data_IF_053476900438
#
_entry.id   IF_053476900438
#
_cell.length_a   1.000
_cell.length_b   1.000
_cell.length_c   1.000
_cell.angle_alpha   90.00
_cell.angle_beta   90.00
_cell.angle_gamma   90.00
#
_symmetry.space_group_name_H-M   'P 1'
#
loop_
_entity.id
_entity.type
_entity.pdbx_description
1 polymer ?
#
# COMPACT_ATOMS: atom_id res chain seq x y z
N UNK A 1 -19.59 -9.55 23.28
CA UNK A 1 -18.32 -9.31 22.76
C UNK A 1 -17.90 -7.42 22.60
N UNK A 2 -17.67 -6.80 23.98
CA UNK A 2 -17.25 -5.20 23.43
C UNK A 2 -16.06 -4.93 22.45
N UNK A 3 -16.84 -4.60 21.55
CA UNK A 3 -15.85 -3.79 20.34
C UNK A 3 -14.93 -2.59 21.65
N UNK A 4 -14.12 -2.46 22.04
CA UNK A 4 -13.51 -1.06 21.88
C UNK A 4 -12.52 -0.81 21.08
N UNK A 5 -13.36 0.41 20.45
CA UNK A 5 -12.52 1.18 19.65
C UNK A 5 -11.52 2.02 20.19
N UNK A 6 -9.76 1.57 20.19
CA UNK A 6 -8.88 1.98 20.58
C UNK A 6 -9.09 3.41 19.80
N UNK A 7 -8.98 4.81 20.53
CA UNK A 7 -8.35 6.00 19.46
C UNK A 7 -7.14 5.94 18.89
N UNK A 8 -7.19 6.07 17.65
CA UNK A 8 -6.28 5.85 17.00
C UNK A 8 -5.60 7.01 16.61
N UNK A 9 -4.43 7.77 16.58
CA UNK A 9 -4.07 9.43 16.37
C UNK A 9 -4.38 9.35 14.70
N UNK A 10 -4.41 10.49 14.49
CA UNK A 10 -4.29 11.50 12.73
C UNK A 10 -3.49 10.40 12.13
N UNK A 11 -2.19 10.03 12.87
CA UNK A 11 -0.99 9.20 11.91
C UNK A 11 -1.59 8.10 11.27
N UNK A 12 -1.79 6.98 12.20
CA UNK A 12 -1.96 6.14 12.76
C UNK A 12 -3.49 5.92 11.70
N UNK A 13 -4.50 6.68 11.47
CA UNK A 13 -5.18 6.73 10.92
C UNK A 13 -4.74 6.97 9.03
N UNK A 14 -4.21 7.94 8.67
CA UNK A 14 -3.32 7.65 7.16
C UNK A 14 -2.45 6.47 7.05
N UNK A 15 -1.69 5.67 8.03
CA UNK A 15 -1.31 4.58 7.82
C UNK A 15 -2.75 3.54 6.99
N UNK A 16 -3.50 3.56 8.02
CA UNK A 16 -4.71 2.43 8.25
C UNK A 16 -5.39 3.30 6.49
N UNK A 17 -5.63 4.36 6.12
CA UNK A 17 -6.42 4.63 4.87
C UNK A 17 -5.21 4.24 3.72
N UNK A 18 -4.29 4.14 4.00
CA UNK A 18 -3.01 3.85 3.31
C UNK A 18 -2.84 2.47 2.89
N UNK A 19 -2.99 1.36 3.80
CA UNK A 19 -2.90 -0.16 4.17
C UNK A 19 -4.28 -0.56 3.22
N UNK A 20 -5.05 0.00 3.58
CA UNK A 20 -6.53 -0.36 3.40
C UNK A 20 -7.25 0.40 2.11
N UNK A 21 -6.82 1.09 1.66
CA UNK A 21 -7.61 2.28 0.90
C UNK A 21 -7.41 1.59 -0.95
N UNK A 22 -6.21 0.33 -1.14
CA UNK A 22 -6.22 0.06 -2.37
C UNK A 22 -7.25 -1.06 -2.23
N UNK A 23 -7.55 -2.04 -1.03
CA UNK A 23 -8.25 -3.01 -1.39
C UNK A 23 -9.56 -2.74 -1.42
N UNK A 24 -10.04 -1.19 -0.74
CA UNK A 24 -11.42 -0.89 -0.93
C UNK A 24 -11.53 -0.10 -2.15
N UNK A 25 -10.76 0.50 -2.74
CA UNK A 25 -10.57 1.58 -4.28
C UNK A 25 -11.12 0.43 -5.91
N UNK A 26 -10.35 -0.65 -5.45
CA UNK A 26 -10.49 -1.72 -6.38
C UNK A 26 -11.99 -2.15 -6.83
N UNK A 27 -13.01 -2.79 -5.67
CA UNK A 27 -14.04 -3.06 -5.65
C UNK A 27 -14.93 -1.70 -5.72
N UNK A 28 -14.53 -0.36 -5.08
CA UNK A 28 -15.31 0.74 -5.41
C UNK A 28 -15.58 1.27 -6.97
N UNK A 29 -14.28 1.27 -7.52
CA UNK A 29 -14.03 1.36 -8.93
C UNK A 29 -14.37 0.65 -9.76
N UNK A 30 -14.93 -0.63 -9.32
CA UNK A 30 -15.37 -2.11 -10.70
C UNK A 30 -16.76 -2.11 -10.58
N UNK A 31 -16.93 -1.91 -9.03
CA UNK A 31 -18.76 -2.64 -9.33
C UNK A 31 -19.99 -1.57 -9.00
N UNK A 32 -19.15 -0.46 -8.38
CA UNK A 32 -19.87 0.96 -7.81
C UNK A 32 -19.76 1.89 -9.17
N UNK A 33 -18.76 1.67 -9.71
CA UNK A 33 -18.07 2.49 -11.16
C UNK A 33 -17.55 3.80 -10.37
N UNK A 34 -17.23 4.19 -9.32
CA UNK A 34 -16.92 5.33 -9.03
C UNK A 34 -15.73 5.75 -10.16
N UNK A 35 -15.71 7.20 -9.80
CA UNK A 35 -14.73 7.62 -10.91
C UNK A 35 -13.25 7.24 -10.17
N UNK A 36 -12.32 7.31 -11.23
CA UNK A 36 -10.67 7.14 -10.97
C UNK A 36 -10.34 8.25 -10.27
N UNK A 37 -10.73 9.52 -10.05
CA UNK A 37 -10.32 10.23 -9.04
C UNK A 37 -10.41 10.06 -7.87
N UNK A 38 -10.86 9.16 -7.04
CA UNK A 38 -11.06 8.60 -5.65
C UNK A 38 -9.61 7.99 -5.89
N UNK A 39 -8.66 7.51 -6.52
CA UNK A 39 -7.40 7.12 -6.63
C UNK A 39 -6.72 7.81 -5.71
N UNK A 40 -6.36 9.56 -6.22
CA UNK A 40 -5.67 10.27 -5.80
C UNK A 40 -6.25 10.68 -4.33
N UNK A 41 -6.60 10.39 -3.79
CA UNK A 41 -7.26 10.13 -2.07
C UNK A 41 -6.01 9.68 -1.37
N UNK A 42 -5.71 8.31 -1.99
CA UNK A 42 -4.20 7.39 -1.31
C UNK A 42 -2.76 8.58 -1.89
N UNK A 43 -2.78 9.60 -2.72
CA UNK A 43 -1.63 10.09 -3.03
C UNK A 43 -1.42 11.08 -1.61
N UNK A 44 -2.56 11.85 -1.51
CA UNK A 44 -2.97 12.73 -0.91
C UNK A 44 -2.80 12.68 0.90
N UNK A 45 -2.78 11.37 1.22
CA UNK A 45 -2.20 10.65 2.50
C UNK A 45 -1.27 9.98 2.52
N UNK A 46 -0.72 9.96 1.49
CA UNK A 46 0.88 9.63 1.71
C UNK A 46 1.53 10.94 1.51
N UNK A 47 0.99 11.92 1.04
CA UNK A 47 1.95 13.24 1.12
C UNK A 47 2.12 13.37 2.42
N UNK A 48 0.42 13.93 3.02
CA UNK A 48 0.33 14.13 4.38
C UNK A 48 1.46 13.50 5.78
N UNK A 49 1.51 11.89 4.99
CA UNK A 49 1.86 11.14 5.98
C UNK A 49 3.45 11.25 6.25
N UNK A 50 3.80 11.55 4.87
CA UNK A 50 5.54 11.88 4.48
C UNK A 50 5.54 12.92 5.88
N UNK A 51 4.83 14.26 4.99
CA UNK A 51 4.97 15.79 5.94
C UNK A 51 4.76 15.56 7.29
N UNK A 52 4.22 14.65 7.60
CA UNK A 52 4.12 14.23 9.40
C UNK A 52 5.36 13.52 9.51
N UNK A 53 5.59 12.82 9.12
CA UNK A 53 7.30 11.98 9.59
C UNK A 53 8.24 13.16 9.63
N UNK A 54 8.57 14.00 8.63
CA UNK A 54 9.41 15.01 8.35
C UNK A 54 9.04 15.60 9.34
N UNK A 55 7.99 16.23 10.21
CA UNK A 55 7.54 16.79 11.27
C UNK A 55 8.44 16.34 12.71
N UNK A 56 8.02 14.83 12.20
CA UNK A 56 8.39 14.26 13.92
C UNK A 56 9.78 13.87 13.66
N UNK A 57 10.57 13.47 12.97
CA UNK A 57 11.73 13.89 12.88
C UNK A 57 12.54 14.80 13.30
N UNK A 58 12.03 16.06 12.52
CA UNK A 58 12.71 17.20 13.77
C UNK A 58 12.31 17.55 14.53
N UNK A 59 11.26 17.17 15.43
CA UNK A 59 11.08 17.11 16.77
C UNK A 59 11.62 16.01 17.50
N UNK A 60 12.99 15.61 16.80
CA UNK A 60 13.62 14.46 17.43
C UNK A 60 13.06 13.50 17.79
N UNK A 61 12.17 12.70 16.89
CA UNK A 61 11.66 11.45 17.28
C UNK A 61 12.96 10.69 17.26
N UNK A 62 13.40 9.90 17.27
CA UNK A 62 14.35 8.66 16.91
C UNK A 62 13.61 7.45 16.56
N UNK A 63 14.51 7.13 15.75
CA UNK A 63 13.93 5.24 15.04
C UNK A 63 14.97 4.50 15.61
N UNK A 64 14.65 3.12 15.23
CA UNK A 64 15.52 1.80 15.89
C UNK A 64 16.52 1.72 14.85
N UNK A 65 18.16 1.61 15.07
CA UNK A 65 19.01 1.57 14.38
C UNK A 65 18.83 1.07 13.02
N UNK A 66 18.39 -0.01 13.45
CA UNK A 66 17.61 -1.04 11.84
C UNK A 66 16.83 -0.28 10.78
N UNK A 67 16.26 0.51 11.63
CA UNK A 67 15.23 1.12 10.84
C UNK A 67 16.04 2.19 9.85
N UNK A 68 17.08 3.17 10.38
CA UNK A 68 18.09 3.69 10.08
C UNK A 68 18.53 3.34 8.53
N UNK A 69 19.21 2.40 8.89
CA UNK A 69 19.78 0.73 7.70
C UNK A 69 19.21 1.23 7.00
N UNK A 70 17.63 0.37 6.69
CA UNK A 70 16.85 0.55 5.59
C UNK A 70 16.31 2.14 5.03
N UNK A 71 16.43 3.44 5.97
CA UNK A 71 16.24 3.96 5.25
C UNK A 71 17.02 4.57 4.23
N UNK A 72 18.47 4.43 4.58
CA UNK A 72 19.79 4.76 3.96
C UNK A 72 19.54 3.80 2.85
N UNK A 73 19.12 2.71 2.28
CA UNK A 73 18.68 1.72 1.48
C UNK A 73 17.64 2.24 0.70
N UNK A 74 16.56 2.72 1.25
CA UNK A 74 15.65 3.26 0.01
C UNK A 74 16.21 4.55 -0.29
N UNK A 75 16.94 5.82 0.70
CA UNK A 75 17.43 6.53 0.08
C UNK A 75 18.39 6.28 -1.17
N UNK A 76 19.54 5.10 -1.63
CA UNK A 76 20.31 5.05 -2.29
C UNK A 76 19.49 4.34 -3.88
N UNK A 77 18.34 3.83 -2.93
CA UNK A 77 17.67 3.15 -4.74
C UNK A 77 16.93 4.01 -5.23
N UNK A 78 16.77 5.26 -4.54
CA UNK A 78 16.06 6.54 -4.86
C UNK A 78 16.77 7.38 -5.59
N UNK A 79 18.13 7.64 -5.40
CA UNK A 79 19.26 8.11 -6.43
C UNK A 79 19.59 7.23 -7.44
N UNK A 80 19.98 5.78 -7.28
CA UNK A 80 20.11 4.97 -8.55
C UNK A 80 18.75 5.01 -9.63
N UNK A 81 17.68 5.05 -9.36
CA UNK A 81 16.90 5.74 -10.15
C UNK A 81 16.25 6.87 -10.78
N UNK A 82 17.08 7.80 -9.90
CA UNK A 82 17.52 9.02 -10.50
C UNK A 82 18.24 8.89 -11.86
N UNK A 83 19.40 8.53 -11.49
CA UNK A 83 20.62 8.15 -12.30
C UNK A 83 20.57 7.23 -13.29
N UNK A 84 19.17 5.84 -13.31
CA UNK A 84 18.98 5.45 -14.70
C UNK A 84 17.87 6.30 -15.34
N UNK A 85 17.46 6.92 -14.95
CA UNK A 85 16.39 8.16 -15.87
C UNK A 85 17.16 8.85 -16.23
N UNK A 86 18.82 10.07 -15.94
CA UNK A 86 19.31 10.17 -16.92
C UNK A 86 19.66 10.00 -17.65
N UNK A 87 20.49 8.62 -17.70
CA UNK A 87 21.11 7.90 -18.40
C UNK A 87 19.65 7.38 -19.72
N UNK A 88 18.41 6.64 -19.28
CA UNK A 88 17.88 6.61 -20.07
C UNK A 88 16.97 7.33 -20.68
N UNK A 89 17.12 8.29 -20.29
CA UNK A 89 16.29 9.73 -20.65
C UNK A 89 14.72 9.75 -20.94
N UNK A 90 14.01 9.46 -19.92
CA UNK A 90 12.36 8.94 -20.81
C UNK A 90 11.50 10.77 -19.88
N UNK A 91 10.12 10.46 -20.96
CA UNK A 91 9.46 11.54 -19.82
C UNK A 91 9.21 11.42 -18.43
N UNK A 92 9.24 12.62 -17.98
CA UNK A 92 9.76 13.12 -16.50
C UNK A 92 8.11 12.70 -16.03
N UNK A 93 6.92 12.77 -16.93
CA UNK A 93 5.52 12.21 -16.06
C UNK A 93 5.29 10.77 -16.12
N UNK A 94 6.28 9.64 -16.61
CA UNK A 94 6.31 8.34 -16.47
C UNK A 94 6.84 8.12 -15.67
N UNK A 95 8.18 8.95 -15.37
CA UNK A 95 9.00 8.73 -14.20
C UNK A 95 8.23 9.09 -12.90
N UNK A 96 7.71 10.22 -12.26
CA UNK A 96 6.82 10.25 -11.52
C UNK A 96 5.85 9.40 -11.14
N UNK A 97 5.41 8.99 -12.07
CA UNK A 97 4.07 7.90 -11.98
C UNK A 97 4.73 6.86 -11.12
N UNK A 98 6.24 6.32 -12.07
CA UNK A 98 6.88 5.10 -11.18
C UNK A 98 6.91 5.06 -9.78
N UNK A 99 7.73 6.47 -9.56
CA UNK A 99 7.94 7.39 -8.20
C UNK A 99 6.63 7.19 -7.61
N UNK A 100 5.35 7.55 -7.82
CA UNK A 100 4.28 7.39 -6.95
C UNK A 100 4.08 5.80 -6.91
N UNK A 101 4.02 5.31 -7.82
CA UNK A 101 3.41 4.02 -7.34
C UNK A 101 4.24 2.87 -6.67
N UNK A 102 5.91 3.08 -6.68
CA UNK A 102 7.14 2.35 -5.85
C UNK A 102 7.15 2.70 -4.67
N UNK A 103 6.98 4.28 -4.74
CA UNK A 103 7.65 4.80 -3.24
C UNK A 103 6.47 5.20 -2.24
N UNK A 104 5.34 4.94 -2.56
CA UNK A 104 4.21 4.38 -1.76
C UNK A 104 4.39 3.75 -0.39
N UNK A 105 4.92 2.44 -1.12
CA UNK A 105 4.87 1.13 -0.36
C UNK A 105 6.29 1.60 0.49
N UNK A 106 7.25 2.26 0.59
CA UNK A 106 8.24 2.38 1.49
C UNK A 106 8.08 3.43 2.19
N UNK A 107 7.30 4.41 1.76
CA UNK A 107 6.66 5.42 2.89
C UNK A 107 5.92 4.68 4.14
N UNK A 108 4.87 3.84 3.54
CA UNK A 108 3.89 3.24 4.35
C UNK A 108 4.53 2.75 5.30
N UNK A 109 5.24 1.50 5.11
CA UNK A 109 6.74 0.74 5.64
C UNK A 109 6.90 1.56 7.01
N UNK A 110 7.90 2.85 6.66
CA UNK A 110 8.90 3.69 7.24
C UNK A 110 7.82 4.53 8.47
N UNK A 111 6.66 4.69 8.00
CA UNK A 111 5.60 4.86 8.59
C UNK A 111 5.08 4.05 9.88
N UNK A 112 4.94 3.29 9.24
CA UNK A 112 4.63 1.71 10.40
C UNK A 112 5.82 1.83 11.02
N UNK A 113 6.94 1.37 11.03
CA UNK A 113 8.15 1.53 11.68
C UNK A 113 7.98 2.99 13.01
N UNK A 114 7.58 4.15 12.48
CA UNK A 114 8.25 5.37 13.46
C UNK A 114 6.19 5.66 13.82
N UNK A 115 5.69 4.69 13.69
CA UNK A 115 3.60 5.35 14.11
C UNK A 115 3.40 4.30 14.85
N UNK A 116 3.65 3.35 14.15
CA UNK A 116 2.48 1.82 14.87
C UNK A 116 3.22 0.91 16.15
N UNK A 117 2.33 0.62 16.61
CA UNK A 117 2.89 -0.69 17.97
C UNK A 117 3.17 -1.99 17.43
N UNK A 118 3.85 -2.56 17.75
CA UNK A 118 3.99 -4.16 17.58
C UNK A 118 2.32 -4.67 17.41
N UNK A 119 1.59 -4.32 18.11
CA UNK A 119 0.59 -5.25 18.84
C UNK A 119 -0.42 -4.49 17.26
N UNK A 120 -0.03 -3.39 16.71
CA UNK A 120 -0.97 -2.76 15.75
C UNK A 120 -0.82 -3.48 14.22
N UNK A 121 0.61 -3.72 14.29
CA UNK A 121 1.10 -4.56 13.40
C UNK A 121 0.20 -5.95 13.03
N UNK A 122 0.48 -6.52 13.85
CA UNK A 122 0.16 -7.97 14.65
C UNK A 122 -1.37 -8.01 14.52
N UNK A 123 -2.41 -6.84 14.65
CA UNK A 123 -3.91 -7.42 14.07
C UNK A 123 -3.94 -6.83 12.82
N UNK A 124 -3.07 -5.76 11.75
CA UNK A 124 -3.19 -5.84 10.61
C UNK A 124 -2.76 -7.10 9.86
N UNK A 125 -1.99 -7.72 10.25
CA UNK A 125 -1.36 -9.52 9.39
C UNK A 125 -2.12 -10.36 10.16
N UNK A 126 -2.62 -9.95 10.99
CA UNK A 126 -4.29 -11.32 11.40
C UNK A 126 -5.20 -10.80 10.23
N UNK A 127 -5.66 -9.53 10.34
CA UNK A 127 -6.61 -9.43 9.13
C UNK A 127 -6.17 -9.82 7.66
N UNK A 128 -5.10 -9.34 7.66
CA UNK A 128 -4.30 -10.04 6.24
C UNK A 128 -4.46 -11.67 5.76
N UNK A 129 -4.10 -12.63 6.87
CA UNK A 129 -4.52 -13.56 7.16
C UNK A 129 -5.96 -14.29 6.68
N UNK A 130 -6.53 -13.60 7.58
CA UNK A 130 -8.34 -14.10 6.74
C UNK A 130 -8.83 -13.29 5.76
N UNK A 131 -8.03 -12.14 5.34
CA UNK A 131 -8.75 -12.06 3.86
C UNK A 131 -7.94 -12.82 3.07
N UNK A 132 -6.83 -13.30 2.99
CA UNK A 132 -6.16 -14.40 2.18
C UNK A 132 -6.80 -15.39 1.62
N UNK A 133 -7.70 -16.17 3.03
CA UNK A 133 -8.49 -17.41 2.87
C UNK A 133 -9.56 -16.72 2.51
N UNK A 134 -10.48 -15.60 2.35
CA UNK A 134 -11.49 -15.06 1.50
C UNK A 134 -11.42 -15.02 0.43
N UNK A 135 -9.77 -14.10 -0.05
CA UNK A 135 -9.52 -14.23 -1.52
C UNK A 135 -9.77 -15.15 -2.19
N UNK A 136 -8.84 -16.57 -1.39
CA UNK A 136 -8.81 -17.73 -2.37
C UNK A 136 -10.26 -18.70 -2.57
N UNK A 137 -10.95 -18.26 -1.20
CA UNK A 137 -12.42 -18.93 -1.87
C UNK A 137 -12.75 -18.30 -2.87
N UNK A 138 -13.31 -16.61 -2.72
CA UNK A 138 -13.47 -16.07 -3.88
C UNK A 138 -12.42 -16.25 -5.64
N UNK A 139 -11.47 -16.55 -5.37
CA UNK A 139 -10.47 -16.85 -6.31
C UNK A 139 -11.20 -18.05 -7.27
N UNK A 140 -11.76 -19.20 -6.30
CA UNK A 140 -12.21 -20.59 -6.65
C UNK A 140 -13.13 -20.20 -6.84
N UNK A 141 -14.52 -19.39 -6.60
CA UNK A 141 -15.32 -19.29 -7.28
C UNK A 141 -15.35 -18.44 -8.53
N UNK A 142 -14.85 -17.72 -8.80
CA UNK A 142 -14.20 -16.89 -10.11
C UNK A 142 -13.63 -17.74 -10.98
N UNK A 143 -12.85 -18.69 -10.64
CA UNK A 143 -12.36 -19.73 -11.70
C UNK A 143 -13.28 -20.82 -12.14
N UNK A 144 -14.24 -21.40 -11.35
CA UNK A 144 -14.82 -22.64 -10.94
C UNK A 144 -16.74 -22.57 -11.88
N UNK A 145 -17.05 -21.03 -11.41
CA UNK A 145 -17.93 -20.54 -12.15
C UNK A 145 -18.18 -19.84 -12.93
N UNK A 146 -17.43 -18.74 -12.78
CA UNK A 146 -17.29 -17.48 -13.85
C UNK A 146 -16.41 -17.90 -15.09
N UNK A 147 -15.66 -18.63 -15.14
CA UNK A 147 -14.73 -18.99 -16.42
C UNK A 147 -13.22 -18.61 -16.08
N UNK A 148 -13.13 -17.08 -15.15
CA UNK A 148 -11.92 -16.71 -15.51
C UNK A 148 -10.56 -16.92 -15.34
N UNK A 149 -9.78 -16.68 -16.03
CA UNK A 149 -8.71 -17.20 -16.42
C UNK A 149 -7.62 -16.08 -16.31
N UNK A 150 -6.06 -16.27 -15.00
CA UNK A 150 -4.85 -15.48 -15.72
C UNK A 150 -5.38 -14.16 -15.11
N UNK A 151 -5.36 -12.76 -15.90
CA UNK A 151 -5.24 -11.80 -15.46
C UNK A 151 -6.49 -11.01 -15.08
N UNK A 152 -7.75 -11.58 -15.11
CA UNK A 152 -8.84 -11.87 -14.90
C UNK A 152 -9.29 -12.58 -13.50
N UNK A 153 -8.15 -13.26 -13.27
CA UNK A 153 -8.36 -14.01 -12.19
C UNK A 153 -7.91 -12.51 -10.59
N UNK A 154 -8.76 -11.95 -10.14
CA UNK A 154 -8.67 -11.14 -9.10
C UNK A 154 -8.64 -11.19 -7.67
N UNK A 155 -9.89 -12.40 -7.31
CA UNK A 155 -10.18 -12.32 -6.21
C UNK A 155 -10.97 -11.02 -5.24
N UNK A 156 -10.64 -10.48 -4.71
CA UNK A 156 -11.04 -9.62 -3.68
C UNK A 156 -11.04 -7.56 -4.81
N UNK A 157 -9.56 -8.36 -5.12
CA UNK A 157 -9.56 -7.50 -6.00
C UNK A 157 -9.57 -7.14 -7.65
N UNK A 158 -10.76 -7.94 -7.88
CA UNK A 158 -11.68 -7.59 -8.59
C UNK A 158 -11.34 -8.55 -10.06
N UNK A 159 -12.21 -8.26 -11.28
CA UNK A 159 -11.95 -8.81 -12.70
C UNK A 159 -11.39 -8.23 -13.25
N UNK A 160 -10.76 -7.15 -13.55
CA UNK A 160 -10.33 -6.51 -14.73
C UNK A 160 -8.69 -6.95 -14.69
N UNK A 161 -8.55 -7.05 -16.31
CA UNK A 161 -6.82 -7.32 -16.70
C UNK A 161 -6.13 -6.57 -16.01
N UNK A 162 -4.73 -7.43 -15.53
CA UNK A 162 -3.66 -7.02 -14.49
C UNK A 162 -4.00 -7.41 -12.89
N UNK A 163 -5.31 -7.61 -12.91
CA UNK A 163 -5.62 -7.75 -11.77
C UNK A 163 -4.96 -8.84 -10.33
N UNK A 164 -4.34 -9.85 -11.01
CA UNK A 164 -3.41 -10.58 -10.68
C UNK A 164 -2.12 -10.45 -9.83
N UNK A 165 -2.22 -9.18 -10.51
CA UNK A 165 -0.56 -8.78 -10.18
C UNK A 165 -0.33 -7.96 -8.15
N UNK A 166 -1.44 -7.59 -8.36
CA UNK A 166 -1.99 -7.47 -7.07
C UNK A 166 -2.31 -8.99 -6.02
N UNK A 167 -2.90 -9.74 -6.23
CA UNK A 167 -3.35 -11.41 -6.11
C UNK A 167 -1.60 -12.36 -6.02
N UNK A 168 -0.41 -11.86 -6.71
CA UNK A 168 0.44 -12.13 -6.81
C UNK A 168 1.13 -11.61 -5.86
N UNK A 169 1.14 -10.37 -5.50
CA UNK A 169 1.89 -9.59 -4.25
C UNK A 169 1.17 -9.87 -2.95
N UNK A 170 0.16 -10.14 -2.42
CA UNK A 170 -0.67 -10.83 -1.67
C UNK A 170 -0.55 -12.07 -1.40
N UNK A 171 0.00 -12.97 -2.21
CA UNK A 171 0.23 -14.68 -1.75
C UNK A 171 2.02 -14.36 -1.28
N UNK A 172 2.34 -13.56 -1.80
CA UNK A 172 4.13 -12.89 -1.13
C UNK A 172 4.31 -12.62 0.07
N UNK A 173 3.14 -11.92 0.80
CA UNK A 173 3.16 -11.49 1.99
C UNK A 173 2.65 -12.68 2.87
#
# INVERSE_FOLDING_TARGET
MIIRFRRRTQVQILILILFWGPFLLAPLTQVVKAPSVCKYILDLSCIALLIMMLVAVRKGKKIENGAYKFQSWIALFFLITILNYIVNYQSIFYYAWGVRNNFRGYILFLAAIYFLKEQDINELLNILDKLFYVNAAIMLIQFVMLGYKQDNLGGIFGTESGCNAYVNLFFAL
#
